data_IF_519169643994
#
_entry.id   IF_519169643994
#
_cell.length_a   1.000
_cell.length_b   1.000
_cell.length_c   1.000
_cell.angle_alpha   90.00
_cell.angle_beta   90.00
_cell.angle_gamma   90.00
#
_symmetry.space_group_name_H-M   'P 1'
#
loop_
_entity.id
_entity.type
_entity.pdbx_description
1 polymer ?
#
# COMPACT_ATOMS: atom_id res chain seq x y z
N UNK A 1 27.87 4.15 -11.85
CA UNK A 1 27.50 5.57 -12.29
C UNK A 1 26.30 5.67 -12.33
N UNK A 2 25.34 5.34 -13.33
CA UNK A 2 23.93 5.23 -13.35
C UNK A 2 23.00 5.05 -12.00
N UNK A 3 23.24 4.52 -11.27
CA UNK A 3 23.04 4.29 -9.90
C UNK A 3 23.42 5.42 -8.73
N UNK A 4 24.40 5.66 -8.54
CA UNK A 4 24.97 7.07 -8.00
C UNK A 4 24.10 8.61 -8.37
N UNK A 5 23.75 8.42 -10.00
CA UNK A 5 23.29 9.97 -10.52
C UNK A 5 21.91 9.53 -9.90
N UNK A 6 21.55 8.42 -9.83
CA UNK A 6 19.18 8.40 -9.32
C UNK A 6 19.86 8.42 -7.62
N UNK A 7 20.18 7.96 -7.08
CA UNK A 7 20.92 8.52 -5.42
C UNK A 7 20.40 10.11 -4.91
N UNK A 8 21.90 10.19 -6.16
CA UNK A 8 22.12 11.90 -5.71
C UNK A 8 20.72 12.33 -6.21
N UNK A 9 19.94 12.56 -7.29
CA UNK A 9 18.65 12.91 -8.12
C UNK A 9 17.52 12.48 -6.83
N UNK A 10 17.51 11.27 -6.02
CA UNK A 10 16.26 11.15 -5.30
C UNK A 10 16.90 11.71 -4.16
N UNK A 11 18.19 11.76 -3.21
CA UNK A 11 18.38 12.83 -1.94
C UNK A 11 17.98 14.31 -2.68
N UNK A 12 18.09 14.61 -3.75
CA UNK A 12 18.00 16.23 -4.05
C UNK A 12 16.55 16.33 -3.99
N UNK A 13 15.57 15.68 -4.43
CA UNK A 13 14.33 15.05 -4.83
C UNK A 13 13.54 15.53 -2.87
N UNK A 14 14.35 14.64 -2.01
CA UNK A 14 13.70 14.94 -0.73
C UNK A 14 14.42 15.92 -0.11
N UNK A 15 15.41 16.49 0.13
CA UNK A 15 15.77 16.98 0.38
C UNK A 15 15.48 18.58 0.09
N UNK A 16 14.91 18.75 -0.95
CA UNK A 16 13.85 19.96 -1.72
C UNK A 16 12.16 19.59 -0.61
N UNK A 17 12.01 18.77 -0.79
CA UNK A 17 10.37 18.73 0.04
C UNK A 17 10.67 19.05 1.40
N UNK A 18 11.69 17.97 2.51
CA UNK A 18 11.63 18.07 3.43
C UNK A 18 12.96 19.65 3.73
N UNK A 19 12.79 20.38 3.07
CA UNK A 19 13.69 21.77 3.15
C UNK A 19 12.66 22.66 4.24
N UNK A 20 13.39 23.59 5.33
CA UNK A 20 12.91 24.10 6.51
C UNK A 20 12.00 25.08 5.69
N UNK A 21 12.10 25.48 4.86
CA UNK A 21 11.12 26.60 4.34
C UNK A 21 9.68 25.45 4.24
N UNK A 22 10.08 24.60 2.94
CA UNK A 22 8.98 23.89 2.70
C UNK A 22 8.08 23.51 3.87
N UNK A 23 8.70 22.71 4.86
CA UNK A 23 7.80 21.91 6.33
C UNK A 23 7.32 23.03 7.15
N UNK A 24 8.03 24.76 6.87
CA UNK A 24 6.93 25.49 7.70
C UNK A 24 5.84 26.28 6.98
N UNK A 25 5.88 26.30 5.43
CA UNK A 25 4.73 26.41 5.10
C UNK A 25 3.58 25.20 4.51
N UNK A 26 4.21 24.13 4.83
CA UNK A 26 3.21 22.74 5.22
C UNK A 26 2.52 22.90 6.58
N UNK A 27 3.17 23.25 7.78
CA UNK A 27 2.93 23.42 9.07
C UNK A 27 1.86 24.51 8.81
N UNK A 28 2.16 25.98 8.37
CA UNK A 28 0.96 26.70 8.08
C UNK A 28 -0.04 26.41 7.44
N UNK A 29 -0.30 25.83 6.29
CA UNK A 29 -1.68 25.30 5.96
C UNK A 29 -2.02 24.25 6.58
N UNK A 30 -1.33 23.55 7.46
CA UNK A 30 -1.89 22.59 8.17
C UNK A 30 -2.88 23.11 9.84
N UNK A 31 -2.19 24.50 9.88
CA UNK A 31 -2.13 25.10 11.21
C UNK A 31 -1.82 24.25 12.09
N UNK A 32 -0.85 23.68 12.08
CA UNK A 32 -0.18 22.95 12.49
C UNK A 32 1.12 23.50 13.67
N UNK A 33 1.81 24.61 12.83
CA UNK A 33 2.09 26.09 13.43
C UNK A 33 1.37 27.32 13.05
N UNK A 34 0.60 27.91 14.52
CA UNK A 34 0.21 28.93 13.72
C UNK A 34 1.32 30.73 14.54
N UNK A 35 1.76 30.44 15.87
CA UNK A 35 3.00 31.33 15.88
C UNK A 35 4.49 30.61 16.31
N UNK A 36 5.41 31.75 16.00
CA UNK A 36 6.77 30.85 16.26
C UNK A 36 6.52 30.27 17.55
N UNK A 37 6.85 29.01 17.80
CA UNK A 37 7.30 27.91 19.15
C UNK A 37 8.49 27.75 19.25
N UNK A 38 8.57 26.93 20.26
CA UNK A 38 9.96 26.65 20.47
C UNK A 38 10.10 24.96 19.82
N UNK A 39 9.05 23.99 19.22
CA UNK A 39 9.22 22.90 18.65
C UNK A 39 9.28 23.53 16.82
N UNK A 40 10.23 23.23 16.07
CA UNK A 40 10.35 23.44 14.47
C UNK A 40 9.34 22.58 13.99
N UNK A 41 8.98 22.59 13.01
CA UNK A 41 8.32 21.10 11.92
C UNK A 41 9.08 20.06 11.51
N UNK A 42 10.51 20.61 11.43
CA UNK A 42 11.55 19.46 11.65
C UNK A 42 12.27 18.98 12.43
N UNK A 43 11.56 19.55 13.54
CA UNK A 43 12.21 18.51 14.85
C UNK A 43 10.85 17.47 15.13
N UNK A 44 9.43 17.41 14.84
CA UNK A 44 8.81 16.90 14.96
C UNK A 44 8.42 15.79 13.87
N UNK A 45 9.10 16.15 12.85
CA UNK A 45 8.83 15.45 11.80
C UNK A 45 9.94 14.12 12.27
N UNK A 46 11.11 14.97 11.82
CA UNK A 46 12.62 13.39 12.70
C UNK A 46 11.91 12.67 14.07
N UNK A 47 11.36 13.72 14.62
CA UNK A 47 10.46 12.44 16.22
C UNK A 47 10.09 11.62 15.43
N UNK A 48 8.46 11.68 14.36
CA UNK A 48 7.62 10.98 14.04
C UNK A 48 8.30 9.78 13.30
N UNK A 49 9.20 9.80 12.21
CA UNK A 49 9.56 9.81 11.33
C UNK A 49 11.27 8.35 11.42
N UNK A 50 12.31 9.07 12.60
CA UNK A 50 13.47 8.57 12.13
C UNK A 50 13.09 7.53 13.94
N UNK A 51 12.26 7.71 14.93
CA UNK A 51 12.46 7.05 15.97
C UNK A 51 11.15 5.65 15.94
N UNK A 52 10.67 5.18 14.78
CA UNK A 52 10.12 4.19 14.19
C UNK A 52 9.25 3.83 15.46
N UNK A 53 8.97 2.61 15.63
CA UNK A 53 8.29 2.45 16.60
C UNK A 53 8.02 2.79 18.20
N UNK A 54 9.34 3.21 18.20
CA UNK A 54 9.38 3.70 19.45
C UNK A 54 8.57 5.20 19.95
N UNK A 55 8.23 5.70 19.19
CA UNK A 55 7.22 7.46 19.45
C UNK A 55 5.89 6.35 19.97
N UNK A 56 5.13 5.67 19.58
CA UNK A 56 4.13 4.92 20.34
C UNK A 56 4.07 4.30 21.65
N UNK A 57 5.30 3.71 21.95
CA UNK A 57 5.71 2.99 23.09
C UNK A 57 6.63 4.06 24.25
N UNK A 58 7.26 5.13 23.72
CA UNK A 58 8.29 5.40 24.66
C UNK A 58 7.46 6.77 25.05
N UNK A 59 7.88 6.69 26.50
CA UNK A 59 7.17 7.69 27.44
C UNK A 59 7.36 9.70 27.26
N UNK A 60 6.54 10.18 27.10
CA UNK A 60 6.29 11.85 27.15
C UNK A 60 8.04 12.41 27.69
N UNK A 61 8.53 11.65 28.83
CA UNK A 61 9.97 12.42 28.98
C UNK A 61 11.39 12.29 28.15
N UNK A 62 11.02 10.67 27.63
CA UNK A 62 12.10 10.02 26.99
C UNK A 62 12.28 10.77 25.69
N UNK A 63 10.81 11.10 25.12
CA UNK A 63 10.64 11.69 23.41
C UNK A 63 11.23 13.61 23.79
N UNK A 64 11.03 14.36 25.03
CA UNK A 64 11.54 15.16 25.24
C UNK A 64 13.38 15.01 25.11
N UNK A 65 13.63 14.14 26.23
CA UNK A 65 15.12 14.13 26.40
C UNK A 65 15.88 13.75 24.93
N UNK A 66 14.72 12.92 23.94
CA UNK A 66 15.65 12.74 22.64
C UNK A 66 15.75 14.35 21.90
N UNK A 67 14.25 14.63 21.54
CA UNK A 67 14.09 16.27 21.24
C UNK A 67 15.71 17.36 21.44
N UNK A 68 15.77 17.44 23.26
CA UNK A 68 16.69 18.11 23.37
C UNK A 68 18.38 17.98 23.17
N UNK A 69 18.53 16.41 22.45
CA UNK A 69 19.62 15.59 22.78
C UNK A 69 20.02 16.45 20.91
N UNK A 70 18.97 15.48 19.98
CA UNK A 70 19.15 15.86 18.89
C UNK A 70 18.81 17.11 17.87
N UNK A 71 17.93 18.32 18.71
CA UNK A 71 17.97 19.60 18.08
C UNK A 71 18.24 20.93 19.11
N UNK A 72 18.58 20.49 20.34
CA UNK A 72 18.65 21.25 21.50
C UNK A 72 17.23 21.71 21.82
N UNK A 73 16.16 21.25 21.48
CA UNK A 73 14.86 22.03 21.20
C UNK A 73 13.98 21.45 22.89
N UNK A 74 13.95 22.15 23.90
CA UNK A 74 13.45 21.89 25.25
C UNK A 74 12.24 22.18 25.50
N UNK A 75 11.55 21.05 25.56
CA UNK A 75 10.13 20.79 25.64
C UNK A 75 9.71 20.44 26.93
N UNK A 76 8.36 20.70 27.36
CA UNK A 76 7.42 20.00 28.82
C UNK A 76 7.30 18.66 27.90
N UNK A 77 6.97 18.47 29.14
CA UNK A 77 5.88 16.94 28.22
C UNK A 77 4.74 17.06 27.94
N UNK A 78 3.71 18.36 28.67
CA UNK A 78 2.38 18.62 28.00
C UNK A 78 2.56 19.73 26.68
N UNK A 79 3.60 19.67 26.71
CA UNK A 79 4.09 20.84 25.34
C UNK A 79 3.92 20.07 24.01
N UNK A 80 4.87 19.23 24.54
CA UNK A 80 5.14 18.16 23.50
C UNK A 80 3.62 17.13 23.13
N UNK A 81 2.95 16.89 24.03
CA UNK A 81 1.61 16.00 23.82
C UNK A 81 0.31 16.89 23.43
N UNK A 82 0.61 18.13 23.73
CA UNK A 82 -0.22 18.71 23.02
C UNK A 82 0.06 18.98 21.23
N UNK A 83 1.12 18.70 21.11
CA UNK A 83 1.33 18.30 19.57
C UNK A 83 0.66 17.22 18.43
N UNK A 84 0.74 16.00 19.59
CA UNK A 84 0.19 14.79 18.87
C UNK A 84 -1.73 14.97 18.93
N UNK A 85 -1.78 15.78 17.81
CA UNK A 85 -3.11 16.37 17.41
C UNK A 85 -3.49 16.03 16.04
N UNK A 86 -4.54 16.23 15.39
CA UNK A 86 -5.50 16.15 14.39
C UNK A 86 -4.60 16.84 13.45
N UNK A 87 -4.02 18.46 13.50
CA UNK A 87 -3.21 19.10 13.12
C UNK A 87 -1.36 18.45 12.85
N UNK A 88 -1.15 17.60 13.88
CA UNK A 88 0.19 16.86 13.66
C UNK A 88 -0.07 16.47 12.70
N UNK A 89 -1.08 15.60 12.75
CA UNK A 89 -1.28 13.90 11.93
C UNK A 89 -1.92 14.63 10.38
N UNK A 90 -2.58 16.23 10.41
CA UNK A 90 -2.68 16.38 9.23
C UNK A 90 -1.13 17.21 8.47
N UNK A 91 -0.40 17.38 9.47
CA UNK A 91 1.12 17.97 8.91
C UNK A 91 1.57 16.72 8.35
N UNK A 92 1.65 16.05 8.99
CA UNK A 92 2.78 14.50 8.60
C UNK A 92 2.18 13.96 7.16
N UNK A 93 0.82 14.12 7.30
CA UNK A 93 -0.11 13.50 6.07
C UNK A 93 0.03 14.27 4.91
N UNK A 94 0.22 15.46 4.74
CA UNK A 94 0.75 16.49 4.18
C UNK A 94 1.86 16.07 3.17
N UNK A 95 3.03 16.15 4.52
CA UNK A 95 4.85 16.03 4.20
C UNK A 95 4.69 14.82 3.12
N UNK A 96 3.93 13.53 3.54
CA UNK A 96 4.40 12.18 3.22
C UNK A 96 3.44 12.44 1.34
N UNK A 97 2.47 13.15 1.39
CA UNK A 97 1.78 13.20 -0.28
C UNK A 97 2.82 14.02 -0.81
N UNK A 98 3.09 14.80 -0.29
CA UNK A 98 4.19 15.87 -1.00
C UNK A 98 5.80 15.30 -1.33
N UNK A 99 6.01 14.23 -0.63
CA UNK A 99 7.13 13.17 -1.01
C UNK A 99 6.29 11.89 -2.04
N UNK A 100 5.21 11.75 -2.03
CA UNK A 100 4.63 10.70 -2.86
C UNK A 100 4.75 11.15 -4.10
N UNK A 101 3.97 12.30 -4.06
CA UNK A 101 3.75 13.16 -5.65
C UNK A 101 5.46 13.47 -6.04
N UNK A 102 6.12 13.73 -5.35
CA UNK A 102 7.65 13.91 -6.19
C UNK A 102 8.53 12.53 -6.50
N UNK A 103 7.84 11.34 -5.74
CA UNK A 103 8.51 10.28 -6.28
C UNK A 103 8.64 10.08 -7.74
N UNK A 104 9.64 9.62 -8.15
CA UNK A 104 10.57 10.08 -9.50
C UNK A 104 10.34 8.38 -9.98
N UNK A 105 9.90 8.32 -11.07
CA UNK A 105 9.41 7.05 -11.87
C UNK A 105 11.34 6.47 -12.59
N UNK A 106 11.19 5.41 -12.03
CA UNK A 106 12.67 4.81 -12.58
C UNK A 106 12.01 4.29 -14.13
N UNK A 107 11.89 5.42 -15.13
CA UNK A 107 12.49 5.42 -16.60
C UNK A 107 13.19 4.06 -17.01
N UNK A 108 12.43 2.87 -16.77
CA UNK A 108 13.64 1.89 -17.08
C UNK A 108 13.09 1.64 -18.27
N UNK A 109 14.03 1.34 -19.34
CA UNK A 109 13.57 1.73 -21.53
C UNK A 109 12.51 0.39 -21.46
N UNK A 110 12.13 1.01 -21.81
CA UNK A 110 10.33 0.60 -22.65
C UNK A 110 11.29 -0.60 -23.04
N UNK A 111 11.38 -2.00 -22.79
CA UNK A 111 11.59 -3.35 -23.55
C UNK A 111 10.56 -3.53 -24.64
N UNK A 112 10.27 -2.99 -25.67
CA UNK A 112 8.84 -3.65 -26.80
C UNK A 112 8.29 -4.86 -26.71
N UNK A 113 9.29 -5.71 -26.24
CA UNK A 113 8.97 -7.18 -25.35
C UNK A 113 7.95 -7.39 -23.95
N UNK A 114 7.59 -6.58 -23.72
CA UNK A 114 7.01 -6.66 -22.42
C UNK A 114 5.55 -6.85 -23.29
N UNK A 115 4.89 -8.43 -21.92
CA UNK A 115 3.64 -8.54 -21.84
C UNK A 115 2.56 -8.05 -21.67
N UNK A 116 2.98 -7.20 -20.67
CA UNK A 116 2.43 -6.24 -19.60
C UNK A 116 2.72 -4.53 -19.58
N UNK A 117 1.67 -3.77 -19.96
CA UNK A 117 1.90 -2.66 -19.76
C UNK A 117 2.21 -1.85 -18.27
N UNK A 118 1.79 -2.47 -17.39
CA UNK A 118 2.19 -2.40 -15.94
C UNK A 118 2.38 -3.86 -15.55
N UNK A 119 2.86 -4.04 -14.63
CA UNK A 119 2.88 -4.75 -13.05
C UNK A 119 2.19 -4.04 -11.53
N UNK A 120 0.97 -4.20 -11.81
CA UNK A 120 0.65 -3.65 -10.32
C UNK A 120 0.51 -4.95 -9.40
N UNK A 121 0.89 -4.64 -8.03
CA UNK A 121 1.39 -5.24 -7.23
C UNK A 121 0.84 -4.80 -6.16
N UNK A 122 -0.32 -5.60 -5.03
CA UNK A 122 -1.14 -4.91 -4.22
C UNK A 122 -0.82 -5.81 -3.26
N UNK A 123 -0.57 -4.98 -1.74
CA UNK A 123 -0.44 -5.41 -0.35
C UNK A 123 -0.98 -4.77 0.62
N UNK A 124 -1.03 -5.17 2.05
CA UNK A 124 -1.82 -4.56 3.11
C UNK A 124 0.01 -4.73 4.49
N UNK A 125 -0.53 -4.11 5.11
CA UNK A 125 0.63 -4.15 6.37
C UNK A 125 -0.76 -4.06 7.39
N UNK A 126 -0.54 -4.18 8.84
CA UNK A 126 -1.50 -4.16 9.82
C UNK A 126 -0.11 -3.95 10.96
N UNK A 127 -0.59 -3.45 11.46
CA UNK A 127 -0.29 -2.95 13.40
C UNK A 127 -1.34 -2.40 14.52
N UNK A 128 -1.06 -2.92 15.43
CA UNK A 128 -1.70 -3.00 16.52
C UNK A 128 -2.01 -1.19 16.93
N UNK A 129 -2.59 -0.82 17.36
CA UNK A 129 -2.66 0.34 18.00
C UNK A 129 -2.42 0.18 19.75
N UNK A 130 -1.87 1.37 20.51
CA UNK A 130 -1.60 0.98 21.90
C UNK A 130 -2.43 1.36 23.03
N UNK A 131 -3.80 1.41 21.98
CA UNK A 131 -5.13 2.48 23.31
C UNK A 131 -5.90 1.83 22.24
N UNK A 132 -7.26 1.47 22.52
CA UNK A 132 -8.34 1.64 22.25
C UNK A 132 -9.01 2.76 21.57
N UNK A 133 -9.06 2.56 20.17
CA UNK A 133 -9.05 3.47 19.62
C UNK A 133 -10.85 2.96 18.53
N UNK A 134 -11.97 3.43 18.76
CA UNK A 134 -13.09 3.27 18.39
C UNK A 134 -13.70 3.25 16.74
N UNK A 135 -12.83 4.12 16.27
CA UNK A 135 -12.74 4.57 14.91
C UNK A 135 -11.73 3.69 14.27
N UNK A 136 -10.80 2.76 14.89
CA UNK A 136 -10.08 1.95 14.23
C UNK A 136 -10.05 0.29 15.24
N UNK A 137 -11.33 -0.46 14.64
CA UNK A 137 -11.68 -1.40 15.36
C UNK A 137 -10.74 -2.63 14.51
N UNK A 138 -10.05 -3.58 14.95
CA UNK A 138 -9.38 -5.09 14.76
C UNK A 138 -9.67 -5.99 15.45
N UNK A 139 -8.92 -6.90 14.70
CA UNK A 139 -8.93 -8.12 15.18
C UNK A 139 -8.85 -8.85 16.74
N UNK A 140 -7.65 -7.88 17.53
CA UNK A 140 -7.91 -8.19 19.07
C UNK A 140 -7.74 -6.33 19.73
N UNK A 141 -8.43 -6.05 19.85
CA UNK A 141 -8.51 -4.57 19.98
C UNK A 141 -8.74 -3.28 18.83
N UNK A 142 -7.86 -2.66 19.02
CA UNK A 142 -7.72 -1.35 17.88
C UNK A 142 -6.50 -1.61 16.95
N UNK A 143 -7.23 -1.96 16.06
CA UNK A 143 -5.31 -1.58 14.69
C UNK A 143 -5.24 -0.82 13.02
N UNK A 144 -4.43 -0.67 13.01
CA UNK A 144 -4.48 0.21 11.54
C UNK A 144 -3.88 -0.84 10.37
N UNK A 145 -4.68 -0.77 9.00
CA UNK A 145 -3.98 -1.80 7.95
C UNK A 145 -3.75 -0.48 6.98
N UNK A 146 -2.66 -0.41 6.32
CA UNK A 146 -2.03 0.29 5.61
C UNK A 146 -2.25 -0.62 4.15
N UNK A 147 -2.86 0.07 3.06
CA UNK A 147 -3.04 -0.48 1.81
C UNK A 147 -1.54 0.01 1.00
N UNK A 148 -1.16 -0.54 0.13
CA UNK A 148 -0.48 -0.38 -1.12
C UNK A 148 -1.05 -0.82 -2.32
N UNK A 149 -0.76 -0.25 -3.12
CA UNK A 149 -0.40 -0.42 -4.58
C UNK A 149 1.05 0.17 -5.49
N UNK A 150 1.52 -0.98 -5.73
CA UNK A 150 2.62 -0.40 -6.49
C UNK A 150 3.33 -0.94 -7.69
N UNK A 151 3.95 -0.37 -8.70
CA UNK A 151 3.94 -0.29 -9.84
C UNK A 151 5.21 -0.94 -10.04
N UNK A 152 5.53 -1.99 -10.50
CA UNK A 152 7.12 -2.72 -10.40
C UNK A 152 8.17 -2.06 -11.66
N UNK A 153 7.67 -1.20 -12.91
CA UNK A 153 8.72 -1.58 -14.22
C UNK A 153 8.95 0.10 -13.33
N UNK A 154 8.52 1.01 -12.99
CA UNK A 154 8.37 2.64 -12.56
C UNK A 154 9.16 2.88 -11.36
N UNK A 155 8.66 1.30 -10.20
CA UNK A 155 8.92 1.71 -9.20
C UNK A 155 8.48 2.68 -8.55
N UNK A 156 6.84 2.76 -8.80
CA UNK A 156 5.83 3.70 -8.05
C UNK A 156 4.66 3.35 -7.22
N UNK A 157 4.10 3.89 -6.55
CA UNK A 157 3.23 3.48 -5.63
C UNK A 157 1.82 4.31 -6.17
N UNK A 158 1.40 3.70 -6.78
CA UNK A 158 0.05 4.13 -7.61
C UNK A 158 -1.26 4.45 -6.22
N UNK A 159 -0.74 3.65 -5.37
CA UNK A 159 -2.07 3.89 -4.15
C UNK A 159 -1.68 3.61 -3.14
N UNK A 160 -1.75 4.29 -1.94
CA UNK A 160 -1.93 4.40 -0.28
C UNK A 160 -3.18 4.98 0.24
N UNK A 161 -3.13 4.03 1.03
CA UNK A 161 -4.70 4.13 2.07
C UNK A 161 -4.30 3.68 3.00
N UNK A 162 -4.98 4.22 4.31
CA UNK A 162 -4.65 3.94 6.04
C UNK A 162 -6.26 3.91 6.26
N UNK A 163 -6.86 2.66 6.88
CA UNK A 163 -8.10 2.01 7.44
C UNK A 163 -7.36 1.40 8.58
N UNK A 164 -9.11 1.30 9.25
CA UNK A 164 -9.12 0.21 10.34
C UNK A 164 -8.36 -1.07 10.08
N UNK A 165 -7.62 -1.72 11.40
CA UNK A 165 -7.79 -2.81 10.56
C UNK A 165 -8.72 -4.18 9.98
N UNK A 166 -10.07 -4.12 10.56
CA UNK A 166 -10.90 -4.68 10.53
C UNK A 166 -11.20 -4.46 8.72
N UNK A 167 -10.87 -3.54 7.97
CA UNK A 167 -10.89 -3.44 6.47
C UNK A 167 -10.79 -4.42 5.83
N UNK A 168 -11.99 -4.69 4.67
CA UNK A 168 -11.31 -6.01 3.61
C UNK A 168 -10.47 -5.53 3.00
N UNK A 169 -9.77 -6.51 2.49
CA UNK A 169 -8.62 -6.65 1.37
C UNK A 169 -9.55 -6.74 -0.02
N UNK A 170 -10.47 -6.97 -0.31
CA UNK A 170 -11.60 -6.84 -1.01
C UNK A 170 -12.46 -5.93 -1.87
N UNK A 171 -12.21 -5.23 -0.55
CA UNK A 171 -12.65 -3.58 -0.28
C UNK A 171 -12.02 -2.91 -1.10
N UNK A 172 -10.69 -2.72 -0.37
CA UNK A 172 -9.85 -2.00 -1.26
C UNK A 172 -9.09 -2.42 -2.37
N UNK A 173 -9.61 -3.83 -2.80
CA UNK A 173 -9.27 -3.91 -4.30
C UNK A 173 -10.22 -3.52 -4.69
N UNK A 174 -11.39 -2.86 -5.19
CA UNK A 174 -12.56 -2.71 -5.77
C UNK A 174 -12.45 -0.72 -5.62
N UNK A 175 -11.69 -0.15 -4.53
CA UNK A 175 -11.09 1.19 -4.24
C UNK A 175 -10.15 1.65 -5.77
N UNK A 176 -9.19 0.43 -6.06
CA UNK A 176 -8.22 1.08 -7.28
C UNK A 176 -8.67 0.63 -8.49
N UNK A 177 -9.69 -0.27 -8.67
CA UNK A 177 -10.30 -0.47 -9.60
C UNK A 177 -10.24 0.57 -10.81
N UNK A 178 -10.87 1.63 -10.64
CA UNK A 178 -10.87 3.14 -11.50
C UNK A 178 -9.75 2.91 -12.34
N UNK A 179 -8.39 2.90 -11.48
CA UNK A 179 -7.18 2.88 -11.94
C UNK A 179 -6.85 2.00 -13.05
N UNK A 180 -7.12 0.81 -13.48
CA UNK A 180 -7.20 -0.36 -13.89
C UNK A 180 -7.15 0.36 -15.50
N UNK A 181 -5.88 -0.05 -15.98
CA UNK A 181 -5.68 -0.03 -17.46
C UNK A 181 -5.80 -1.21 -18.31
N UNK A 182 -6.12 -1.19 -19.74
CA UNK A 182 -5.96 -2.39 -20.57
C UNK A 182 -4.35 -2.82 -20.52
N UNK A 183 -3.99 -4.18 -20.62
CA UNK A 183 -2.72 -4.64 -20.52
C UNK A 183 -1.57 -4.46 -19.33
N UNK A 184 -2.71 -4.05 -17.97
CA UNK A 184 -2.17 -3.99 -16.86
C UNK A 184 -2.17 -5.55 -16.12
N UNK A 185 -1.21 -6.12 -15.44
CA UNK A 185 -1.12 -7.20 -14.47
C UNK A 185 -1.31 -7.30 -13.52
N UNK A 186 -2.47 -7.73 -13.06
CA UNK A 186 -2.30 -7.06 -11.35
C UNK A 186 -2.30 -8.65 -10.77
N UNK A 187 -1.12 -8.12 -9.30
CA UNK A 187 -0.32 -9.32 -8.72
C UNK A 187 -0.91 -8.96 -7.16
N UNK A 188 -2.34 -10.34 -6.92
CA UNK A 188 -3.09 -9.94 -5.60
C UNK A 188 -2.76 -11.22 -4.88
N UNK A 189 -2.40 -11.12 -3.50
CA UNK A 189 -2.81 -12.34 -3.02
C UNK A 189 -4.15 -13.17 -2.30
N UNK A 190 -4.35 -14.02 -1.77
CA UNK A 190 -5.49 -14.68 -1.46
C UNK A 190 -6.90 -14.00 -0.82
N UNK A 191 -6.41 -12.86 0.09
CA UNK A 191 -6.93 -12.07 0.59
C UNK A 191 -7.89 -11.18 0.21
N UNK A 192 -7.29 -10.47 -0.94
CA UNK A 192 -7.84 -9.81 -2.17
C UNK A 192 -8.56 -10.79 -3.29
N UNK A 193 -9.14 -11.93 -3.06
CA UNK A 193 -9.72 -13.00 -3.72
C UNK A 193 -11.28 -12.64 -3.86
N UNK A 194 -11.70 -12.33 -5.76
CA UNK A 194 -12.98 -12.44 -5.40
C UNK A 194 -13.35 -12.27 -7.04
N UNK A 195 -14.35 -13.40 -6.98
CA UNK A 195 -14.57 -13.67 -8.63
C UNK A 195 -15.17 -12.72 -9.37
N UNK A 196 -15.79 -11.44 -8.45
CA UNK A 196 -16.03 -10.25 -9.04
C UNK A 196 -15.29 -9.53 -9.81
N UNK A 197 -14.10 -9.28 -9.13
CA UNK A 197 -12.85 -8.44 -8.81
C UNK A 197 -12.69 -8.87 -10.42
N UNK A 198 -12.09 -10.11 -10.29
CA UNK A 198 -11.16 -10.92 -11.35
C UNK A 198 -11.84 -10.57 -12.78
N UNK A 199 -13.42 -10.77 -12.81
CA UNK A 199 -13.98 -10.64 -13.93
C UNK A 199 -14.03 -8.80 -14.07
N UNK A 200 -14.15 -8.33 -13.32
CA UNK A 200 -13.49 -6.61 -13.46
C UNK A 200 -12.36 -6.33 -14.33
N UNK A 201 -11.39 -6.81 -13.79
CA UNK A 201 -10.26 -6.72 -14.35
C UNK A 201 -9.90 -7.51 -15.83
N UNK A 202 -10.72 -8.46 -15.96
CA UNK A 202 -10.74 -8.81 -17.35
C UNK A 202 -11.75 -7.88 -18.47
N UNK A 203 -12.89 -7.38 -18.10
CA UNK A 203 -13.83 -6.43 -18.58
C UNK A 203 -12.70 -5.02 -19.04
N UNK A 204 -11.92 -4.95 -18.17
CA UNK A 204 -10.87 -3.99 -18.56
C UNK A 204 -10.07 -4.37 -19.38
N UNK A 205 -9.89 -5.44 -19.94
CA UNK A 205 -8.75 -6.49 -20.73
C UNK A 205 -7.40 -6.06 -19.64
N UNK A 206 -7.55 -6.22 -18.49
CA UNK A 206 -6.24 -6.53 -18.01
C UNK A 206 -6.17 -7.90 -17.69
N UNK A 207 -4.89 -8.13 -16.77
CA UNK A 207 -4.30 -9.66 -16.25
C UNK A 207 -4.33 -9.62 -15.16
N UNK A 208 -4.16 -10.87 -14.30
CA UNK A 208 -4.11 -11.57 -12.73
C UNK A 208 -3.77 -12.76 -12.87
N UNK A 209 -2.64 -12.43 -11.54
CA UNK A 209 -2.05 -13.61 -11.06
C UNK A 209 -2.76 -13.73 -9.54
N UNK A 210 -3.21 -14.53 -8.85
CA UNK A 210 -3.57 -15.04 -7.78
C UNK A 210 -3.84 -16.07 -7.28
N UNK A 211 -3.68 -16.15 -6.10
CA UNK A 211 -4.08 -17.48 -5.34
C UNK A 211 -5.81 -17.52 -5.19
N UNK A 212 -6.05 -18.67 -5.10
CA UNK A 212 -7.53 -18.98 -4.67
C UNK A 212 -7.83 -19.84 -3.40
N UNK A 213 -9.07 -19.85 -3.25
CA UNK A 213 -8.92 -20.42 -1.97
C UNK A 213 -9.01 -22.03 -2.51
N UNK A 214 -8.64 -22.91 -1.50
CA UNK A 214 -8.82 -24.34 -1.95
C UNK A 214 -9.95 -25.06 -1.97
N UNK A 215 -11.13 -25.01 -1.38
CA UNK A 215 -12.41 -24.84 -1.54
C UNK A 215 -13.43 -24.61 -3.11
N UNK A 216 -12.32 -23.60 -3.57
CA UNK A 216 -13.06 -23.05 -5.07
C UNK A 216 -13.49 -23.91 -6.23
N UNK A 217 -14.29 -24.21 -6.97
CA UNK A 217 -14.31 -25.25 -7.53
C UNK A 217 -13.97 -24.56 -9.11
N UNK A 218 -13.74 -25.29 -10.19
CA UNK A 218 -12.86 -24.51 -11.36
C UNK A 218 -13.66 -25.87 -12.57
N UNK A 219 -14.31 -25.33 -13.53
CA UNK A 219 -15.15 -26.06 -14.39
C UNK A 219 -15.10 -25.82 -15.86
N UNK A 220 -14.40 -27.00 -16.45
CA UNK A 220 -14.16 -26.66 -18.14
C UNK A 220 -15.41 -27.46 -18.96
N UNK A 221 -14.93 -26.09 -19.84
CA UNK A 221 -16.57 -27.02 -21.51
C UNK A 221 -15.90 -28.17 -21.80
N UNK A 222 -16.25 -29.06 -22.11
CA UNK A 222 -16.34 -30.68 -23.00
C UNK A 222 -17.18 -30.34 -23.56
N UNK A 223 -17.05 -30.28 -25.31
CA UNK A 223 -18.27 -31.06 -26.22
C UNK A 223 -19.25 -32.06 -26.21
N UNK A 224 -18.62 -32.99 -25.60
CA UNK A 224 -19.51 -34.36 -25.33
C UNK A 224 -19.99 -34.35 -24.12
N UNK A 225 -19.77 -33.61 -23.06
CA UNK A 225 -20.17 -33.88 -21.89
C UNK A 225 -20.37 -32.44 -20.86
N UNK A 226 -20.17 -31.58 -21.27
CA UNK A 226 -20.64 -30.22 -20.84
C UNK A 226 -19.94 -29.70 -19.87
N UNK A 227 -20.05 -28.74 -19.07
CA UNK A 227 -19.31 -28.76 -17.79
C UNK A 227 -18.92 -29.92 -17.15
N UNK A 228 -17.64 -29.87 -17.03
CA UNK A 228 -16.87 -30.87 -16.20
C UNK A 228 -16.26 -30.13 -14.87
N UNK A 229 -16.47 -30.53 -13.92
CA UNK A 229 -15.34 -30.33 -12.58
C UNK A 229 -13.88 -30.58 -12.91
N UNK A 230 -12.65 -29.83 -12.65
CA UNK A 230 -11.34 -30.04 -13.30
C UNK A 230 -10.68 -29.79 -11.56
N UNK A 231 -9.82 -30.45 -11.25
CA UNK A 231 -8.96 -30.35 -10.07
C UNK A 231 -7.43 -29.34 -10.70
N UNK A 232 -7.44 -28.19 -10.31
CA UNK A 232 -5.98 -27.85 -10.33
C UNK A 232 -5.35 -28.58 -9.73
N UNK A 233 -5.60 -28.64 -8.24
CA UNK A 233 -4.29 -29.16 -7.12
C UNK A 233 -4.09 -30.31 -7.72
N UNK A 234 -4.86 -31.51 -7.88
CA UNK A 234 -4.33 -32.92 -8.29
C UNK A 234 -3.82 -32.85 -9.64
N UNK A 235 -3.98 -31.94 -10.82
CA UNK A 235 -3.32 -32.00 -11.77
C UNK A 235 -2.15 -31.82 -11.70
N UNK A 236 -1.61 -30.36 -10.48
CA UNK A 236 -0.61 -30.04 -10.53
C UNK A 236 0.32 -31.06 -9.86
N UNK A 237 -0.11 -32.08 -9.09
CA UNK A 237 0.32 -33.04 -8.62
C UNK A 237 1.02 -34.08 -9.35
N UNK A 238 0.69 -33.97 -11.04
CA UNK A 238 0.82 -34.92 -11.44
C UNK A 238 2.14 -34.05 -12.69
N UNK A 239 2.28 -32.94 -12.62
CA UNK A 239 2.86 -32.17 -13.69
C UNK A 239 4.38 -31.87 -13.14
N UNK A 240 5.47 -32.17 -14.00
CA UNK A 240 6.78 -31.91 -14.03
C UNK A 240 7.21 -30.73 -13.45
N UNK A 241 8.50 -29.87 -12.75
CA UNK A 241 8.81 -29.21 -12.61
C UNK A 241 9.04 -28.21 -13.75
N UNK A 242 8.11 -26.99 -13.76
CA UNK A 242 8.28 -25.84 -15.06
C UNK A 242 7.34 -26.19 -16.25
N UNK A 243 6.50 -27.40 -15.92
CA UNK A 243 5.12 -27.24 -16.51
C UNK A 243 4.34 -26.38 -16.60
N UNK A 244 3.47 -25.84 -17.39
CA UNK A 244 2.34 -25.60 -17.27
C UNK A 244 1.20 -26.38 -17.76
N UNK A 245 0.48 -26.26 -17.53
CA UNK A 245 -0.98 -26.76 -18.11
C UNK A 245 -2.51 -25.81 -18.23
N UNK A 246 -2.79 -25.54 -19.56
CA UNK A 246 -3.57 -24.55 -19.90
C UNK A 246 -4.92 -25.40 -19.89
N UNK A 247 -5.98 -24.46 -19.45
CA UNK A 247 -7.15 -25.09 -19.12
C UNK A 247 -8.20 -24.32 -20.20
N UNK A 248 -7.58 -23.50 -20.79
CA UNK A 248 -8.66 -22.66 -21.78
C UNK A 248 -9.13 -21.96 -21.02
N UNK A 249 -10.60 -21.96 -21.63
CA UNK A 249 -12.12 -20.67 -21.05
C UNK A 249 -12.36 -21.94 -19.73
N UNK A 250 -12.06 -21.32 -18.40
CA UNK A 250 -12.96 -21.95 -17.12
C UNK A 250 -13.95 -20.97 -17.09
N UNK A 251 -14.93 -21.57 -15.69
CA UNK A 251 -15.53 -21.22 -14.90
C UNK A 251 -15.35 -21.31 -13.56
N UNK A 252 -15.63 -20.47 -12.61
CA UNK A 252 -15.45 -20.74 -11.50
C UNK A 252 -16.60 -20.58 -10.59
N UNK A 253 -16.56 -21.15 -9.66
CA UNK A 253 -18.03 -21.14 -8.40
C UNK A 253 -18.54 -22.00 -8.33
N UNK A 254 -19.57 -22.42 -7.57
CA UNK A 254 -19.96 -24.06 -7.25
C UNK A 254 -21.01 -24.25 -7.90
N UNK A 255 -21.75 -23.40 -8.80
CA UNK A 255 -22.62 -23.89 -10.32
C UNK A 255 -22.09 -23.39 -11.47
N UNK A 256 -22.03 -24.25 -12.59
CA UNK A 256 -21.25 -24.12 -14.11
C UNK A 256 -22.66 -23.10 -14.82
N UNK A 257 -23.30 -22.92 -14.45
CA UNK A 257 -24.51 -22.61 -14.76
C UNK A 257 -24.62 -21.13 -14.41
N UNK A 258 -24.31 -20.59 -13.39
CA UNK A 258 -24.15 -19.09 -12.54
C UNK A 258 -23.06 -18.61 -13.34
N UNK A 259 -23.09 -17.53 -14.34
CA UNK A 259 -21.99 -17.00 -15.14
C UNK A 259 -21.27 -16.35 -14.35
N UNK A 260 -19.88 -16.93 -14.03
CA UNK A 260 -18.57 -15.96 -13.38
C UNK A 260 -17.32 -16.77 -13.90
N UNK A 261 -17.27 -15.72 -14.76
CA UNK A 261 -16.15 -15.63 -15.60
C UNK A 261 -16.22 -16.87 -17.22
#
# INVERSE_FOLDING_TARGET
MQLESHFQSFAKSVNSTLSASSLRNIAHKTKFVQRKGKLNPEDFLILCSLLGDSVSYDSLQRLCGTLTYQSNTSLSKQGLNARFNEKGAAFLKEVFFQLLAKQKSFVTPIDPNRLFSRIRIMDATSFRLPNEQPNYPGSNGSGVKVQLEYEWYRGEFLHTSVHPESYSDRQAANDVEENLLPGDLCLRDLGYYSAKNLMRINDKGAFYITRVPTNTKFWRWSEHNGWLQIDPAKDAEEMSPKETLDYGYIRVGTDPRNRLM
#
